data_IF_963040396032
#
_entry.id   IF_963040396032
#
_cell.length_a   1.000
_cell.length_b   1.000
_cell.length_c   1.000
_cell.angle_alpha   90.00
_cell.angle_beta   90.00
_cell.angle_gamma   90.00
#
_symmetry.space_group_name_H-M   'P 1'
#
loop_
_entity.id
_entity.type
_entity.pdbx_description
1 polymer ?
#
# COMPACT_ATOMS: atom_id res chain seq x y z
N UNK A 1 8.68 -42.61 -8.10
CA UNK A 1 9.68 -41.84 -7.87
C UNK A 1 9.00 -40.74 -7.45
N UNK A 2 8.81 -39.55 -6.59
CA UNK A 2 8.48 -38.53 -6.49
C UNK A 2 9.18 -37.59 -6.51
N UNK A 3 9.36 -36.59 -7.25
CA UNK A 3 10.08 -36.00 -7.51
C UNK A 3 9.47 -34.41 -6.67
N UNK A 4 9.50 -34.41 -5.50
CA UNK A 4 9.72 -33.43 -4.40
C UNK A 4 10.36 -32.14 -5.25
N UNK A 5 9.53 -31.21 -5.62
CA UNK A 5 10.35 -29.85 -6.28
C UNK A 5 10.77 -29.11 -4.41
N UNK A 6 11.45 -28.75 -4.06
CA UNK A 6 11.23 -27.72 -3.29
C UNK A 6 10.68 -26.16 -3.09
N UNK A 7 9.70 -26.29 -1.94
CA UNK A 7 9.01 -25.35 -2.16
C UNK A 7 9.57 -24.07 -1.61
N UNK A 8 10.13 -23.49 -2.28
CA UNK A 8 11.04 -22.17 -1.73
C UNK A 8 10.42 -21.59 -1.21
N UNK A 9 11.20 -21.17 0.33
CA UNK A 9 10.62 -20.22 1.53
C UNK A 9 10.19 -19.08 0.78
N UNK A 10 8.52 -19.00 0.94
CA UNK A 10 8.12 -17.47 1.01
C UNK A 10 8.71 -16.48 1.59
N UNK A 11 9.70 -15.85 1.42
CA UNK A 11 10.73 -14.69 2.70
C UNK A 11 9.52 -13.63 2.30
N UNK A 12 8.90 -13.31 3.98
CA UNK A 12 8.17 -11.97 3.82
C UNK A 12 9.11 -11.40 4.12
N UNK A 13 9.21 -10.00 3.06
CA UNK A 13 9.90 -8.74 3.56
C UNK A 13 9.42 -7.73 4.10
N UNK A 14 9.48 -6.96 5.76
CA UNK A 14 8.57 -5.88 5.72
C UNK A 14 9.48 -4.62 5.11
N UNK A 15 8.80 -4.22 4.11
CA UNK A 15 9.54 -2.43 3.64
C UNK A 15 9.03 -1.49 4.42
N UNK A 16 10.34 -0.69 4.82
CA UNK A 16 9.67 0.57 5.67
C UNK A 16 9.78 1.91 4.77
N UNK A 17 8.96 2.90 4.61
CA UNK A 17 8.52 3.95 4.02
C UNK A 17 9.69 4.81 3.54
N UNK A 18 10.60 4.70 4.40
CA UNK A 18 12.06 5.13 3.91
C UNK A 18 12.61 4.07 2.19
N UNK A 19 11.88 3.39 1.71
CA UNK A 19 12.31 2.58 0.48
C UNK A 19 11.45 2.62 -0.14
N UNK A 20 10.60 4.07 0.08
CA UNK A 20 9.17 4.10 -1.42
C UNK A 20 9.91 5.33 -1.64
N UNK A 21 9.59 5.87 -3.02
CA UNK A 21 9.30 7.10 -3.37
C UNK A 21 8.35 7.71 -3.50
N UNK A 22 8.14 9.14 -2.93
CA UNK A 22 6.78 9.92 -2.78
C UNK A 22 6.88 10.85 -4.14
N UNK A 23 6.20 10.69 -4.78
CA UNK A 23 6.06 11.27 -6.49
C UNK A 23 5.31 12.93 -6.19
N UNK A 24 4.35 13.00 -5.05
CA UNK A 24 3.96 14.50 -4.69
C UNK A 24 4.28 14.88 -3.50
N UNK A 25 5.83 14.86 -3.17
CA UNK A 25 5.78 14.87 -1.61
C UNK A 25 5.36 16.42 -0.60
N UNK A 26 4.52 16.94 -1.48
CA UNK A 26 3.88 18.35 -0.93
C UNK A 26 2.24 17.45 -0.31
N UNK A 27 1.89 16.66 -1.29
CA UNK A 27 0.84 15.94 -0.73
C UNK A 27 1.25 14.85 0.31
N UNK A 28 2.24 14.68 1.10
CA UNK A 28 2.39 13.22 1.43
C UNK A 28 2.91 14.27 3.42
N UNK A 29 2.19 13.28 4.25
CA UNK A 29 2.82 13.92 5.57
C UNK A 29 3.43 12.95 6.34
N UNK A 30 3.95 13.21 7.36
CA UNK A 30 4.81 12.04 8.20
C UNK A 30 4.23 11.83 9.66
N UNK A 31 3.91 11.11 9.92
CA UNK A 31 3.25 10.32 11.11
C UNK A 31 4.81 9.93 11.87
N UNK A 32 4.96 10.74 13.32
CA UNK A 32 5.96 9.79 13.91
C UNK A 32 5.75 9.51 14.93
N UNK A 33 4.82 8.63 14.77
CA UNK A 33 3.99 7.82 16.70
C UNK A 33 5.32 6.88 16.22
N UNK A 34 5.86 6.17 17.73
CA UNK A 34 6.41 4.97 17.83
C UNK A 34 6.02 3.68 17.36
N UNK A 35 4.72 3.43 17.09
CA UNK A 35 3.90 1.89 16.93
C UNK A 35 4.55 2.08 15.06
N UNK A 36 4.88 2.96 14.66
CA UNK A 36 4.83 2.43 13.22
C UNK A 36 6.65 1.57 13.18
N UNK A 37 6.13 0.97 12.45
CA UNK A 37 7.84 0.03 12.06
C UNK A 37 9.00 1.39 11.55
N UNK A 38 9.56 1.35 11.88
CA UNK A 38 10.84 2.13 11.36
C UNK A 38 10.89 3.73 12.38
N UNK A 39 9.70 3.87 12.86
CA UNK A 39 9.30 4.76 13.85
C UNK A 39 8.25 6.04 13.16
N UNK A 40 8.34 5.98 12.00
CA UNK A 40 7.46 6.64 10.99
C UNK A 40 6.67 6.18 10.06
N UNK A 41 5.54 6.87 9.68
CA UNK A 41 4.56 6.28 8.60
C UNK A 41 4.37 7.34 7.60
N UNK A 42 4.64 7.37 6.06
CA UNK A 42 3.48 8.56 5.60
C UNK A 42 2.19 7.88 5.29
N UNK A 43 1.63 9.20 5.28
CA UNK A 43 -0.01 9.37 4.83
C UNK A 43 -0.13 10.54 3.90
N UNK A 44 -0.85 10.14 3.00
CA UNK A 44 -1.51 11.11 1.96
C UNK A 44 -2.34 12.29 2.85
N UNK A 45 -1.94 13.90 2.80
CA UNK A 45 -2.97 14.70 3.04
C UNK A 45 -4.33 14.94 1.65
N UNK A 46 -5.03 15.36 2.56
CA UNK A 46 -6.49 15.53 1.51
C UNK A 46 -7.12 14.33 1.51
N UNK A 47 -6.59 13.53 2.38
CA UNK A 47 -7.84 11.65 2.41
C UNK A 47 -9.23 12.03 2.93
N UNK A 48 -9.47 13.83 3.22
CA UNK A 48 -11.07 13.86 2.53
C UNK A 48 -11.69 14.18 1.48
N UNK A 49 -12.47 13.53 1.43
CA UNK A 49 -13.15 13.25 -0.23
C UNK A 49 -13.64 14.81 -1.07
N UNK A 50 -13.62 15.81 -0.77
CA UNK A 50 -13.63 17.44 -0.96
C UNK A 50 -12.92 17.63 -2.23
N UNK A 51 -11.82 17.27 -2.42
CA UNK A 51 -10.62 17.33 -3.12
C UNK A 51 -10.37 16.48 -3.93
N UNK A 52 -10.56 16.28 -5.51
CA UNK A 52 -9.49 15.62 -6.01
C UNK A 52 -8.11 15.44 -6.45
N UNK A 53 -7.70 15.14 -4.79
CA UNK A 53 -6.45 15.20 -4.60
C UNK A 53 -5.43 14.05 -4.55
N UNK A 54 -4.82 13.79 -5.54
CA UNK A 54 -4.61 12.23 -5.49
C UNK A 54 -2.58 12.49 -4.83
N UNK A 55 -2.40 11.14 -4.43
CA UNK A 55 -0.78 11.24 -3.82
C UNK A 55 -0.47 9.68 -4.81
N UNK A 56 0.87 9.89 -4.87
CA UNK A 56 1.19 8.57 -5.67
C UNK A 56 2.33 7.99 -4.84
N UNK A 57 2.85 7.10 -4.65
CA UNK A 57 4.33 6.19 -4.12
C UNK A 57 4.97 5.35 -5.08
N UNK A 58 5.74 5.17 -5.32
CA UNK A 58 6.47 4.03 -6.36
C UNK A 58 7.75 3.26 -5.39
N UNK A 59 7.75 1.45 -5.72
CA UNK A 59 8.75 1.49 -4.95
C UNK A 59 9.22 -0.01 -6.09
N UNK A 60 10.25 -0.27 -6.26
CA UNK A 60 10.60 -1.75 -7.36
C UNK A 60 11.12 -3.04 -6.07
N UNK A 61 9.89 -4.07 -6.41
CA UNK A 61 9.99 -4.76 -5.83
C UNK A 61 10.47 -6.50 -6.30
N UNK A 62 11.06 -7.34 -6.05
CA UNK A 62 11.18 -8.18 -6.76
C UNK A 62 10.56 -9.68 -5.78
N UNK A 63 9.32 -10.37 -6.63
CA UNK A 63 8.67 -11.40 -5.83
C UNK A 63 7.38 -11.56 -6.88
N UNK A 64 6.44 -12.74 -6.03
CA UNK A 64 5.59 -13.42 -6.44
C UNK A 64 4.07 -12.47 -6.00
N UNK A 65 4.45 -11.93 -5.03
CA UNK A 65 3.47 -10.96 -4.07
C UNK A 65 3.75 -10.15 -3.29
N UNK A 66 2.72 -8.80 -3.31
CA UNK A 66 2.99 -7.63 -2.16
C UNK A 66 1.87 -7.82 -1.91
N UNK A 67 1.55 -6.72 -0.62
CA UNK A 67 0.85 -6.74 0.46
C UNK A 67 1.03 -5.42 1.02
N UNK A 68 0.25 -4.31 0.95
CA UNK A 68 0.26 -3.02 1.89
C UNK A 68 -0.98 -3.14 3.05
N UNK A 69 -0.40 -2.34 4.18
CA UNK A 69 -0.83 -2.35 5.41
C UNK A 69 -0.82 -0.79 5.60
N UNK A 70 -1.63 -0.28 6.67
CA UNK A 70 -1.75 1.05 6.37
C UNK A 70 -2.81 1.23 7.58
N UNK A 71 -3.59 2.64 7.71
CA UNK A 71 -4.45 2.99 8.59
C UNK A 71 -5.93 2.60 7.54
N UNK A 72 -6.94 2.34 8.20
CA UNK A 72 -8.43 2.20 7.72
C UNK A 72 -8.97 4.01 7.51
N UNK A 73 -9.13 4.85 6.46
CA UNK A 73 -10.03 5.77 6.35
C UNK A 73 -10.83 5.83 7.55
N UNK A 74 -11.05 7.57 7.11
CA UNK A 74 -13.09 7.29 8.10
C UNK A 74 -14.09 6.38 7.99
N UNK A 75 -14.78 6.77 9.01
CA UNK A 75 -15.81 5.69 8.32
C UNK A 75 -16.72 6.08 7.30
N UNK A 76 -17.21 7.19 6.84
CA UNK A 76 -17.64 8.83 6.03
C UNK A 76 -16.80 8.17 4.49
N UNK A 77 -16.29 7.66 4.74
CA UNK A 77 -14.79 7.96 3.43
C UNK A 77 -14.69 6.30 3.20
N UNK A 78 -14.53 6.54 1.60
CA UNK A 78 -14.54 5.36 1.01
C UNK A 78 -13.75 5.13 -0.29
N UNK A 79 -12.36 5.38 -0.36
CA UNK A 79 -11.35 6.23 -1.11
C UNK A 79 -11.22 4.94 -2.02
N UNK A 80 -11.18 5.02 -3.52
CA UNK A 80 -10.81 4.44 -4.51
C UNK A 80 -9.08 4.43 -4.71
N UNK A 81 -8.26 3.52 -4.78
CA UNK A 81 -6.80 3.61 -4.98
C UNK A 81 -6.55 3.12 -6.52
N UNK A 82 -5.26 3.31 -6.88
CA UNK A 82 -5.07 2.33 -8.39
C UNK A 82 -3.64 1.79 -7.87
N UNK A 83 -3.44 0.65 -8.41
CA UNK A 83 -2.03 0.17 -8.29
C UNK A 83 -1.85 -0.27 -9.71
N UNK A 84 -0.45 -0.17 -10.03
CA UNK A 84 0.14 0.21 -11.28
C UNK A 84 1.60 -0.85 -10.98
N UNK A 85 1.26 -2.25 -11.36
CA UNK A 85 2.84 -3.04 -11.72
C UNK A 85 2.78 -3.27 -12.78
N UNK A 86 4.12 -3.30 -13.54
CA UNK A 86 4.69 -3.56 -14.87
C UNK A 86 4.03 -3.68 -15.88
N UNK A 87 3.18 -2.07 -15.89
CA UNK A 87 2.06 -1.61 -17.02
C UNK A 87 0.75 -2.04 -16.81
N UNK A 88 0.77 -3.34 -15.49
CA UNK A 88 -0.65 -4.39 -15.37
C UNK A 88 -1.13 -2.53 -14.09
N UNK A 89 -2.49 -2.32 -14.88
CA UNK A 89 -3.05 -1.55 -13.84
C UNK A 89 -4.39 -2.34 -12.97
N UNK A 90 -4.66 -2.29 -11.88
CA UNK A 90 -5.99 -2.51 -10.97
C UNK A 90 -6.31 -1.15 -10.01
N UNK A 91 -7.18 -1.74 -9.53
CA UNK A 91 -8.46 -0.43 -8.67
C UNK A 91 -8.87 -1.19 -7.48
N UNK A 92 -8.79 -0.88 -6.17
CA UNK A 92 -9.60 -0.76 -5.35
C UNK A 92 -9.89 0.17 -4.35
N UNK A 93 -11.54 -0.11 -3.94
CA UNK A 93 -12.07 0.63 -2.41
C UNK A 93 -12.11 0.25 -1.47
N UNK A 94 -11.61 1.20 -0.74
CA UNK A 94 -11.86 0.74 1.08
C UNK A 94 -13.40 0.72 1.03
N UNK A 95 -14.03 0.39 2.13
CA UNK A 95 -13.68 -0.94 2.68
C UNK A 95 -13.85 -1.39 1.55
N UNK A 96 -13.39 -2.64 1.05
CA UNK A 96 -13.71 -3.62 0.09
C UNK A 96 -15.30 -4.22 0.22
N UNK A 97 -16.19 -3.94 -0.97
CA UNK A 97 -17.44 -4.51 -0.86
C UNK A 97 -17.17 -6.10 -0.85
N UNK A 98 -17.33 -6.58 0.69
CA UNK A 98 -17.60 -8.32 0.27
C UNK A 98 -18.65 -8.09 -0.47
N UNK A 99 -18.67 -9.13 -1.43
CA UNK A 99 -19.75 -9.57 -2.18
C UNK A 99 -20.19 -10.62 -1.14
N UNK A 100 -21.06 -10.75 -0.71
CA UNK A 100 -22.08 -11.47 0.88
C UNK A 100 -22.90 -12.42 -0.59
N UNK A 101 -22.16 -13.91 -0.19
CA UNK A 101 -22.42 -15.13 -0.67
C UNK A 101 -22.91 -15.62 0.15
#
# INVERSE_FOLDING_TARGET
MASGTPSKPDVMIIVDDKNMTFNEPSLWRVSGTPRWYGGTSMWSSGTFLANETFASFSLSFQGISIAFFGNSPAPDNSPTFSINIDSQTSSATYPELRADT
#
